data_IF_740055833351
#
_entry.id   IF_740055833351
#
_cell.length_a   1.000
_cell.length_b   1.000
_cell.length_c   1.000
_cell.angle_alpha   90.00
_cell.angle_beta   90.00
_cell.angle_gamma   90.00
#
_symmetry.space_group_name_H-M   'P 1'
#
loop_
_entity.id
_entity.type
_entity.pdbx_description
1 polymer ?
#
# COMPACT_ATOMS: atom_id res chain seq x y z
N UNK A 1 -13.17 9.15 16.87
CA UNK A 1 -12.06 7.97 17.00
C UNK A 1 -11.28 9.58 15.94
N UNK A 2 -9.79 8.97 16.66
CA UNK A 2 -8.32 9.64 16.76
C UNK A 2 -8.35 9.26 15.32
N UNK A 3 -8.13 10.32 13.81
CA UNK A 3 -7.78 10.42 12.33
C UNK A 3 -6.21 10.70 12.35
N UNK A 4 -5.47 9.13 11.94
CA UNK A 4 -4.66 9.40 11.46
C UNK A 4 -3.80 9.13 10.39
N UNK A 5 -2.65 10.08 10.27
CA UNK A 5 -2.26 9.71 8.74
C UNK A 5 -0.94 8.53 8.91
N UNK A 6 -0.99 7.87 8.32
CA UNK A 6 0.37 7.34 7.94
C UNK A 6 0.80 7.39 6.75
N UNK A 7 0.45 7.72 5.87
CA UNK A 7 1.68 8.10 4.46
C UNK A 7 1.25 9.51 4.09
N UNK A 8 2.29 9.46 2.92
CA UNK A 8 2.40 10.69 1.99
C UNK A 8 3.09 10.29 0.56
N UNK A 9 2.32 10.47 0.08
CA UNK A 9 2.90 10.50 -1.46
C UNK A 9 2.74 11.46 -2.57
N UNK A 10 4.09 11.93 -3.48
CA UNK A 10 3.78 13.04 -4.13
C UNK A 10 3.49 11.97 -5.61
N UNK A 11 2.17 12.51 -6.53
CA UNK A 11 2.19 12.22 -8.19
C UNK A 11 2.94 12.27 -8.97
N UNK A 12 2.93 12.01 -9.91
CA UNK A 12 4.12 12.60 -11.23
C UNK A 12 3.40 13.78 -11.58
N UNK A 13 1.83 14.25 -11.61
CA UNK A 13 1.38 15.48 -11.75
C UNK A 13 1.58 16.44 -10.56
N UNK A 14 2.23 16.19 -9.41
CA UNK A 14 2.01 17.76 -8.32
C UNK A 14 1.30 17.30 -7.76
N UNK A 15 0.29 16.38 -7.91
CA UNK A 15 -1.02 16.11 -6.37
C UNK A 15 -0.81 15.12 -5.53
N UNK A 16 -0.83 15.30 -4.34
CA UNK A 16 -0.61 14.15 -3.20
C UNK A 16 -1.35 13.18 -2.87
N UNK A 17 -1.04 12.34 -2.30
CA UNK A 17 -1.78 10.88 -1.46
C UNK A 17 -1.84 11.08 -0.36
N UNK A 18 -2.99 10.93 0.18
CA UNK A 18 -2.60 11.21 1.92
C UNK A 18 -3.40 9.57 2.22
N UNK A 19 -3.00 9.11 2.83
CA UNK A 19 -3.56 7.42 3.26
C UNK A 19 -3.50 7.66 5.30
N UNK A 20 -4.53 6.85 5.47
CA UNK A 20 -4.86 7.29 6.66
C UNK A 20 -5.85 6.11 7.50
N UNK A 21 -6.30 6.33 8.37
CA UNK A 21 -7.11 5.75 9.62
C UNK A 21 -8.23 7.29 9.57
N UNK A 22 -8.65 7.40 8.43
CA UNK A 22 -9.69 8.55 8.19
C UNK A 22 -11.47 7.86 7.94
N UNK A 23 -12.47 8.63 8.34
CA UNK A 23 -13.72 8.43 7.98
C UNK A 23 -14.22 9.34 7.14
N UNK A 24 -14.29 10.56 7.07
CA UNK A 24 -13.98 12.04 6.57
C UNK A 24 -13.31 12.95 6.57
N UNK A 25 -12.86 13.14 5.41
CA UNK A 25 -11.38 14.26 4.85
C UNK A 25 -12.42 14.49 3.34
N UNK A 26 -13.24 15.60 3.73
CA UNK A 26 -13.75 16.06 2.48
C UNK A 26 -14.49 14.68 1.34
N UNK A 27 -15.29 14.35 2.17
CA UNK A 27 -16.06 13.15 1.66
C UNK A 27 -15.11 12.06 1.43
N UNK A 28 -13.64 11.89 1.73
CA UNK A 28 -13.32 10.89 1.14
C UNK A 28 -12.73 10.29 2.33
N UNK A 29 -12.24 8.55 2.66
CA UNK A 29 -11.84 8.00 3.41
C UNK A 29 -10.92 7.13 3.13
N UNK A 30 -9.91 6.77 3.98
CA UNK A 30 -8.93 5.78 4.30
C UNK A 30 -7.54 6.63 3.06
N UNK A 31 -7.86 6.95 2.16
CA UNK A 31 -7.17 7.65 0.70
C UNK A 31 -7.76 9.04 0.45
N UNK A 32 -7.36 9.76 0.02
CA UNK A 32 -7.53 11.51 -0.50
C UNK A 32 -6.59 11.42 -1.40
N UNK A 33 -6.78 12.48 -2.43
CA UNK A 33 -6.07 13.42 -3.23
C UNK A 33 -5.92 15.13 -3.17
N UNK A 34 -4.81 15.02 -2.90
CA UNK A 34 -4.94 17.20 -3.04
C UNK A 34 -4.34 16.94 -4.64
N UNK A 35 -4.86 17.78 -4.82
CA UNK A 35 -4.82 18.51 -5.89
C UNK A 35 -3.35 19.44 -5.79
N UNK A 36 -2.35 19.46 -6.76
CA UNK A 36 -0.68 20.61 -6.28
C UNK A 36 -1.30 22.35 -5.54
N UNK A 37 -2.77 22.41 -5.50
CA UNK A 37 -2.77 23.97 -4.40
C UNK A 37 -3.62 23.37 -3.50
N UNK A 38 -3.01 22.20 -2.69
CA UNK A 38 -3.72 21.62 -1.69
C UNK A 38 -5.09 21.32 -1.17
N UNK A 39 -5.64 21.68 -2.39
CA UNK A 39 -7.33 21.09 -1.98
C UNK A 39 -7.28 20.08 -2.30
N UNK A 40 -8.75 19.46 -1.81
CA UNK A 40 -9.15 17.78 -2.17
C UNK A 40 -9.81 17.75 -3.56
N UNK A 41 -9.14 16.84 -4.13
CA UNK A 41 -9.30 16.43 -5.71
C UNK A 41 -10.63 15.61 -5.06
N UNK A 42 -11.47 16.31 -5.72
CA UNK A 42 -13.19 15.56 -6.01
C UNK A 42 -13.39 14.85 -6.75
N UNK A 43 -12.45 14.45 -7.93
CA UNK A 43 -12.75 13.30 -9.13
C UNK A 43 -11.84 12.04 -8.48
N UNK A 44 -10.75 12.48 -7.56
CA UNK A 44 -10.39 11.07 -6.68
C UNK A 44 -11.43 9.80 -5.97
N UNK A 45 -12.11 9.41 -6.76
CA UNK A 45 -12.80 7.99 -5.41
C UNK A 45 -12.37 6.92 -5.13
N UNK A 46 -11.51 6.72 -5.25
CA UNK A 46 -10.37 5.43 -4.64
C UNK A 46 -11.01 5.68 -3.11
N UNK A 47 -11.68 6.78 -2.54
CA UNK A 47 -11.82 6.69 -1.02
C UNK A 47 -12.73 5.74 0.02
N UNK A 48 -14.09 6.07 -1.25
CA UNK A 48 -15.16 5.22 -1.27
C UNK A 48 -14.74 3.47 -1.59
N UNK A 49 -13.72 3.44 -1.84
CA UNK A 49 -13.49 2.02 -3.03
C UNK A 49 -12.55 0.72 -1.55
N UNK A 50 -11.99 1.68 -1.27
CA UNK A 50 -11.42 0.81 0.57
C UNK A 50 -12.30 0.15 1.69
N UNK A 51 -13.34 1.18 2.11
CA UNK A 51 -14.11 0.77 2.97
C UNK A 51 -15.51 0.19 2.65
N UNK A 52 -14.94 -1.24 1.94
CA UNK A 52 -16.00 -2.22 1.98
C UNK A 52 -16.43 -2.75 3.59
N UNK A 53 -15.73 -2.42 4.40
CA UNK A 53 -15.22 -3.05 5.65
C UNK A 53 -14.94 -1.75 6.82
N UNK A 54 -15.47 -2.14 7.66
CA UNK A 54 -15.66 -0.94 8.66
C UNK A 54 -14.13 -0.43 9.51
N UNK A 55 -12.99 -1.42 8.62
CA UNK A 55 -12.08 -1.61 9.33
C UNK A 55 -10.52 -1.43 8.31
N UNK A 56 -11.12 -0.32 7.32
CA UNK A 56 -10.12 -0.14 6.19
C UNK A 56 -9.06 0.70 6.49
N UNK A 57 -7.92 0.67 6.82
CA UNK A 57 -6.76 1.15 7.23
C UNK A 57 -5.72 1.57 6.16
N UNK A 58 -5.28 2.21 5.50
CA UNK A 58 -4.27 2.41 4.72
C UNK A 58 -3.24 2.89 5.10
N UNK A 59 -2.05 1.76 5.41
CA UNK A 59 -1.07 2.11 6.16
C UNK A 59 0.09 2.68 5.18
N UNK A 60 0.12 2.56 3.66
CA UNK A 60 1.05 2.49 3.05
C UNK A 60 0.46 3.34 1.50
N UNK A 61 1.14 4.41 1.04
CA UNK A 61 0.48 4.39 -0.49
C UNK A 61 1.87 4.63 -1.17
N UNK A 62 2.19 4.29 -2.44
CA UNK A 62 2.91 4.60 -3.46
C UNK A 62 2.65 4.75 -4.86
N UNK A 63 2.67 6.21 -5.35
CA UNK A 63 2.58 6.20 -6.58
C UNK A 63 3.58 5.60 -7.87
N UNK A 64 3.20 5.68 -8.85
CA UNK A 64 3.88 4.68 -9.78
C UNK A 64 3.74 5.82 -11.08
N UNK A 65 5.09 5.87 -11.71
CA UNK A 65 5.13 6.55 -12.77
C UNK A 65 4.21 6.83 -13.89
N UNK A 66 2.81 5.85 -13.98
CA UNK A 66 1.88 5.73 -15.21
C UNK A 66 1.20 6.25 -14.07
N UNK A 67 0.32 6.68 -13.45
CA UNK A 67 -0.69 6.97 -12.44
C UNK A 67 -1.43 5.93 -12.09
N UNK A 68 -0.65 4.93 -11.78
CA UNK A 68 -1.49 3.42 -11.00
C UNK A 68 -0.89 4.44 -9.45
N UNK A 69 -1.45 3.70 -8.62
CA UNK A 69 -1.28 3.76 -7.10
C UNK A 69 -1.14 2.72 -6.59
N UNK A 70 -0.12 2.24 -6.20
CA UNK A 70 -0.15 0.97 -4.58
C UNK A 70 -0.75 1.43 -3.42
N UNK A 71 -1.25 0.31 -2.74
CA UNK A 71 -1.79 0.34 -1.58
C UNK A 71 -1.45 -0.24 -0.84
N UNK A 72 -1.48 -0.69 0.28
CA UNK A 72 -1.11 -0.92 1.68
C UNK A 72 -2.01 -1.19 2.83
N UNK A 73 -2.50 -2.29 3.55
CA UNK A 73 -2.85 -1.84 4.83
C UNK A 73 -3.93 -2.89 5.34
N UNK A 74 -5.01 -2.27 6.02
CA UNK A 74 -6.45 -3.80 6.72
C UNK A 74 -6.90 -3.61 5.60
N UNK A 75 -7.04 -4.37 4.81
CA UNK A 75 -8.28 -4.55 3.86
C UNK A 75 -8.24 -6.09 3.12
N UNK A 76 -9.48 -7.04 3.06
CA UNK A 76 -9.89 -8.06 2.69
C UNK A 76 -10.18 -8.28 1.62
N UNK A 77 -10.72 -7.14 1.30
CA UNK A 77 -11.71 -6.77 0.07
C UNK A 77 -11.60 -5.37 -0.27
N UNK A 78 -11.71 -5.15 -1.74
CA UNK A 78 -11.83 -3.86 -2.45
C UNK A 78 -12.47 -4.08 -3.22
N UNK A 79 -13.85 -2.99 -3.65
CA UNK A 79 -14.75 -3.41 -4.93
C UNK A 79 -15.32 -4.46 -5.21
N UNK A 80 -15.68 -5.62 -3.88
CA UNK A 80 -16.64 -6.89 -4.11
C UNK A 80 -15.31 -7.94 -4.73
N UNK A 81 -13.92 -7.50 -4.64
CA UNK A 81 -12.59 -8.72 -5.16
C UNK A 81 -12.08 -8.68 -3.49
N UNK A 82 -11.86 -10.07 -3.39
CA UNK A 82 -11.04 -10.00 -2.19
C UNK A 82 -9.12 -9.56 -2.68
N UNK A 83 -8.92 -8.45 -1.83
CA UNK A 83 -7.45 -8.00 -1.84
C UNK A 83 -7.04 -8.09 -0.52
N UNK A 84 -5.95 -8.87 -0.16
CA UNK A 84 -5.38 -9.19 1.23
C UNK A 84 -4.09 -8.22 1.28
N UNK A 85 -4.17 -6.77 1.51
CA UNK A 85 -3.42 -6.28 2.42
C UNK A 85 -2.22 -5.30 1.73
N UNK A 86 -2.34 -5.67 0.10
CA UNK A 86 -1.80 -5.04 -1.25
C UNK A 86 -2.57 -4.82 -1.86
N UNK A 87 -3.24 -3.56 -3.15
CA UNK A 87 -3.82 -3.48 -4.17
C UNK A 87 -2.77 -2.61 -4.88
N UNK A 88 -3.52 -2.88 -6.21
CA UNK A 88 -3.36 -1.86 -6.87
C UNK A 88 -4.34 -0.91 -7.73
N UNK A 89 -4.25 -0.26 -7.55
CA UNK A 89 -5.29 0.92 -8.44
C UNK A 89 -4.71 1.54 -9.65
N UNK A 90 -5.58 1.82 -10.89
CA UNK A 90 -5.72 2.36 -11.98
C UNK A 90 -5.45 4.22 -11.17
N UNK A 91 -5.44 4.64 -12.64
CA UNK A 91 -5.04 6.05 -12.62
C UNK A 91 -6.72 6.52 -12.27
N UNK A 92 -7.74 5.67 -13.03
CA UNK A 92 -9.38 5.88 -12.75
C UNK A 92 -9.99 5.18 -11.55
N UNK A 93 -8.93 5.38 -10.52
CA UNK A 93 -9.22 5.08 -9.11
C UNK A 93 -9.85 3.52 -8.68
N UNK A 94 -10.04 2.45 -9.99
CA UNK A 94 -10.67 1.34 -10.22
C UNK A 94 -9.59 0.34 -10.11
N UNK A 95 -9.64 -0.72 -9.48
CA UNK A 95 -8.71 -2.00 -8.86
C UNK A 95 -8.32 -2.76 -10.54
N UNK A 96 -6.78 -2.47 -10.38
CA UNK A 96 -6.32 -3.40 -11.80
C UNK A 96 -6.30 -4.67 -11.16
N UNK A 97 -7.13 -5.58 -11.31
CA UNK A 97 -7.41 -6.73 -11.56
C UNK A 97 -6.31 -7.91 -12.20
N UNK A 98 -5.54 -7.21 -12.76
CA UNK A 98 -4.19 -7.42 -13.87
C UNK A 98 -2.69 -7.66 -12.42
N UNK A 99 -2.88 -6.91 -11.38
CA UNK A 99 -2.20 -7.29 -10.58
C UNK A 99 -2.43 -8.67 -9.86
N UNK A 100 -1.24 -9.38 -10.42
CA UNK A 100 -1.52 -10.68 -9.63
C UNK A 100 -1.39 -10.66 -8.08
N UNK A 101 -2.80 -10.92 -7.40
CA UNK A 101 -2.68 -11.08 -5.72
C UNK A 101 -2.38 -11.97 -4.86
N UNK A 102 -1.27 -12.69 -5.52
CA UNK A 102 -1.08 -13.88 -5.28
C UNK A 102 -0.29 -13.99 -3.60
N UNK A 103 -0.10 -12.43 -3.43
CA UNK A 103 0.80 -12.08 -1.98
C UNK A 103 -0.12 -12.32 -0.85
N UNK A 104 -0.28 -13.52 -0.14
CA UNK A 104 -1.07 -13.57 0.77
C UNK A 104 -0.26 -12.82 2.40
N UNK A 105 -0.22 -11.83 2.24
CA UNK A 105 0.27 -10.67 3.48
C UNK A 105 -0.64 -10.84 4.25
N UNK A 106 -1.30 -11.93 4.68
CA UNK A 106 -2.03 -11.60 6.23
C UNK A 106 -1.08 -11.60 7.53
N UNK A 107 -1.45 -10.91 8.18
CA UNK A 107 -1.84 -9.47 7.24
C UNK A 107 -1.00 -7.92 7.44
N UNK A 108 -1.18 -6.79 7.40
CA UNK A 108 0.03 -5.79 7.53
C UNK A 108 1.05 -5.63 6.57
N UNK A 109 0.72 -5.59 5.25
CA UNK A 109 1.81 -4.49 4.34
C UNK A 109 1.95 -3.28 5.15
N UNK A 110 3.15 -2.53 6.21
CA UNK A 110 3.43 -1.81 6.33
C UNK A 110 4.15 -0.56 5.94
N UNK A 111 4.85 -0.94 4.96
CA UNK A 111 5.55 -0.22 4.21
C UNK A 111 5.78 -0.89 2.86
N UNK A 112 5.84 0.58 1.71
CA UNK A 112 5.62 -0.04 0.17
C UNK A 112 6.87 0.66 -0.01
N UNK A 113 8.02 0.41 -1.02
CA UNK A 113 8.93 1.45 -1.33
C UNK A 113 8.90 0.79 -2.90
N UNK A 114 8.84 1.60 -4.32
CA UNK A 114 9.49 1.61 -5.31
C UNK A 114 11.19 1.66 -6.00
N UNK A 115 11.24 0.86 -6.15
CA UNK A 115 12.87 1.23 -6.52
C UNK A 115 12.97 0.78 -7.66
N UNK A 116 14.40 1.79 -8.37
CA UNK A 116 14.88 1.82 -9.93
C UNK A 116 14.59 0.47 -10.68
N UNK A 117 14.03 0.46 -11.65
CA UNK A 117 13.68 -0.99 -11.83
C UNK A 117 13.09 -1.29 -12.11
N UNK A 118 11.70 -0.87 -11.51
CA UNK A 118 10.43 -1.56 -11.24
C UNK A 118 10.44 -2.61 -10.53
N UNK A 119 10.98 -2.99 -9.67
CA UNK A 119 10.75 -3.45 -7.91
C UNK A 119 9.94 -2.55 -6.94
N UNK A 120 9.06 -3.32 -6.53
CA UNK A 120 8.46 -3.15 -5.20
C UNK A 120 8.80 -3.47 -4.22
N UNK A 121 9.31 -3.25 -2.97
CA UNK A 121 9.63 -3.34 -1.73
C UNK A 121 8.08 -3.52 -1.06
N UNK A 122 8.03 -4.86 -0.60
CA UNK A 122 6.75 -5.04 0.61
C UNK A 122 7.42 -5.40 1.78
N UNK A 123 7.43 -4.17 3.04
CA UNK A 123 7.86 -4.52 4.13
C UNK A 123 6.07 -4.73 4.90
N UNK A 124 6.30 -6.13 5.94
CA UNK A 124 4.97 -6.38 6.31
C UNK A 124 5.56 -7.15 7.80
N UNK A 125 4.80 -6.89 9.01
CA UNK A 125 4.65 -7.57 10.15
C UNK A 125 3.33 -8.13 10.15
N UNK A 126 3.56 -9.45 10.75
CA UNK A 126 2.68 -10.59 11.22
C UNK A 126 2.29 -9.57 12.42
N UNK A 127 0.98 -10.00 12.58
CA UNK A 127 0.90 -9.54 14.29
C UNK A 127 0.39 -11.14 15.47
N UNK A 128 1.56 -12.17 14.69
CA UNK A 128 1.74 -13.25 15.46
C UNK A 128 3.38 -13.72 16.05
N UNK A 129 3.42 -13.00 16.98
CA UNK A 129 5.06 -13.26 17.59
C UNK A 129 5.31 -14.26 18.04
N UNK A 130 4.59 -15.48 17.51
CA UNK A 130 5.42 -16.70 17.67
C UNK A 130 5.77 -17.27 16.04
N UNK A 131 4.73 -16.46 15.04
CA UNK A 131 5.05 -16.70 13.88
C UNK A 131 6.52 -16.62 13.05
N UNK A 132 7.55 -17.52 12.77
CA UNK A 132 8.64 -16.92 11.80
C UNK A 132 9.00 -15.70 11.35
N UNK A 133 7.66 -15.81 10.83
CA UNK A 133 7.51 -14.29 9.85
C UNK A 133 7.27 -12.93 9.91
N UNK A 134 7.73 -12.80 11.55
CA UNK A 134 7.41 -11.11 11.87
C UNK A 134 7.90 -10.10 11.26
N UNK A 135 8.73 -10.10 10.60
CA UNK A 135 9.08 -9.46 9.59
C UNK A 135 9.42 -9.43 8.19
N UNK A 136 8.42 -9.29 7.33
CA UNK A 136 9.07 -10.02 5.65
C UNK A 136 9.06 -8.88 5.13
N UNK A 137 10.25 -8.50 3.90
CA UNK A 137 11.18 -7.95 3.25
C UNK A 137 10.73 -8.93 1.91
N UNK A 138 9.64 -8.22 1.16
CA UNK A 138 10.00 -9.11 -0.33
C UNK A 138 10.04 -7.74 -1.35
N UNK A 139 10.80 -8.25 -2.53
CA UNK A 139 10.78 -7.95 -3.70
C UNK A 139 9.64 -8.34 -4.29
N UNK A 140 9.34 -7.56 -5.14
CA UNK A 140 7.92 -8.10 -6.14
C UNK A 140 8.34 -7.59 -7.57
N UNK A 141 7.82 -7.99 -8.96
CA UNK A 141 7.89 -6.54 -10.16
C UNK A 141 6.55 -5.74 -9.54
N UNK A 142 6.69 -4.61 -9.73
CA UNK A 142 5.47 -3.15 -9.78
C UNK A 142 4.85 -3.97 -10.78
N UNK A 143 4.96 -4.87 -12.08
CA UNK A 143 4.12 -4.88 -12.44
C UNK A 143 3.14 -6.36 -12.11
N UNK A 144 3.10 -6.91 -10.86
CA UNK A 144 2.72 -8.15 -10.56
C UNK A 144 3.26 -9.20 -10.52
N UNK A 145 4.32 -9.24 -11.21
CA UNK A 145 4.84 -11.01 -11.86
C UNK A 145 5.85 -11.25 -10.65
N UNK A 146 5.69 -12.42 -9.83
CA UNK A 146 6.84 -13.43 -9.60
C UNK A 146 7.56 -12.88 -8.37
N UNK A 147 7.94 -13.22 -7.37
CA UNK A 147 8.48 -12.86 -6.08
C UNK A 147 9.70 -13.78 -6.38
N UNK A 148 10.59 -13.28 -6.55
CA UNK A 148 11.73 -13.81 -5.89
C UNK A 148 12.22 -13.78 -4.10
N UNK A 149 12.29 -14.81 -3.58
CA UNK A 149 12.42 -14.70 -2.23
C UNK A 149 13.95 -14.15 -1.69
N UNK A 150 14.01 -12.73 -1.25
CA UNK A 150 15.27 -12.12 -0.35
C UNK A 150 15.90 -13.07 0.52
N UNK A 151 17.35 -13.24 0.40
CA UNK A 151 17.72 -13.88 1.19
C UNK A 151 17.37 -13.44 2.39
N UNK A 152 17.66 -14.35 3.70
CA UNK A 152 17.33 -13.70 4.38
C UNK A 152 18.34 -12.86 4.88
N UNK A 153 17.76 -11.69 5.66
CA UNK A 153 19.57 -10.75 5.99
C UNK A 153 20.38 -11.21 7.50
N UNK A 154 21.25 -11.88 6.70
CA UNK A 154 22.20 -12.68 7.55
C UNK A 154 22.89 -11.49 8.42
N UNK A 155 22.64 -11.32 9.61
CA UNK A 155 23.58 -10.49 10.21
C UNK A 155 24.73 -11.12 10.55
N UNK A 156 25.83 -10.79 9.91
CA UNK A 156 27.16 -11.16 9.83
C UNK A 156 28.04 -9.99 11.03
N UNK A 157 27.80 -11.41 11.86
CA UNK A 157 28.84 -10.55 13.24
C UNK A 157 29.78 -10.60 12.45
N UNK A 158 30.67 -9.47 12.38
CA UNK A 158 32.53 -9.03 12.30
C UNK A 158 32.65 -9.55 13.16
N UNK A 159 33.71 -10.74 12.56
CA UNK A 159 35.09 -11.01 13.79
C UNK A 159 35.73 -10.24 14.36
N UNK A 160 35.68 -10.38 15.74
CA UNK A 160 36.30 -9.44 16.40
C UNK A 160 38.07 -10.00 15.86
N UNK A 161 38.79 -8.42 15.57
CA UNK A 161 40.07 -8.80 15.80
C UNK A 161 40.43 -8.74 16.91
#
# INVERSE_FOLDING_TARGET
>A
MPRYLHALTVQPDGGVLVAGEFTDFGAHSSIVRLVPTGEVDASFDAGTVLMQNDIARTQAVVAQKDGRILCAGYFTSIQGQVHRGIARLLASCWVDNTFADQVLLQPEASYLVIQPGGHLLVGASALDPQSPSYLQLRSMLTQGLTCSRMPPLGYRRRPRQ
#
